data_IF_500209850932
#
_entry.id   IF_500209850932
#
_cell.length_a   1.000
_cell.length_b   1.000
_cell.length_c   1.000
_cell.angle_alpha   90.00
_cell.angle_beta   90.00
_cell.angle_gamma   90.00
#
_symmetry.space_group_name_H-M   'P 1'
#
loop_
_entity.id
_entity.type
_entity.pdbx_description
1 polymer ?
#
# COMPACT_ATOMS: atom_id res chain seq x y z
N UNK A 1 -14.34 -6.00 21.38
CA UNK A 1 -15.20 -6.05 21.14
C UNK A 1 -16.09 -4.21 21.20
N UNK A 2 -15.46 -3.84 20.37
CA UNK A 2 -15.65 -2.19 19.55
C UNK A 2 -17.21 -1.95 19.87
N UNK A 3 -18.15 -2.66 19.15
CA UNK A 3 -19.01 -2.41 18.70
C UNK A 3 -20.14 -2.51 20.30
N UNK A 4 -19.65 -3.25 21.33
CA UNK A 4 -20.21 -2.76 22.96
C UNK A 4 -19.55 -1.67 23.48
N UNK A 5 -18.44 -1.43 23.13
CA UNK A 5 -17.75 0.24 23.74
C UNK A 5 -18.83 1.18 22.96
N UNK A 6 -18.92 1.12 21.98
CA UNK A 6 -19.98 1.99 21.19
C UNK A 6 -21.11 2.13 21.12
N UNK A 7 -21.89 0.92 21.92
CA UNK A 7 -23.45 1.03 23.00
C UNK A 7 -22.83 1.64 24.01
N UNK A 8 -22.29 1.33 24.70
CA UNK A 8 -22.28 1.71 26.19
C UNK A 8 -21.55 3.10 26.40
N UNK A 9 -21.12 3.71 25.59
CA UNK A 9 -20.39 5.40 25.98
C UNK A 9 -21.79 5.89 25.24
N UNK A 10 -22.77 5.50 24.54
CA UNK A 10 -23.95 7.09 23.63
C UNK A 10 -23.63 7.94 22.92
N UNK A 11 -22.13 7.86 22.79
CA UNK A 11 -21.71 8.56 21.62
C UNK A 11 -21.55 8.43 20.02
N UNK A 12 -22.43 9.22 19.40
CA UNK A 12 -22.49 9.12 17.76
C UNK A 12 -21.25 8.87 17.09
N UNK A 13 -20.11 9.34 17.88
CA UNK A 13 -18.74 9.85 17.25
C UNK A 13 -18.12 8.49 16.70
N UNK A 14 -18.49 7.38 17.55
CA UNK A 14 -17.99 5.88 16.49
C UNK A 14 -18.89 5.69 14.96
N UNK A 15 -19.91 6.01 14.78
CA UNK A 15 -20.15 5.67 13.50
C UNK A 15 -19.51 6.73 12.33
N UNK A 16 -18.87 7.67 12.73
CA UNK A 16 -17.92 8.50 12.05
C UNK A 16 -16.59 8.16 12.20
N UNK A 17 -15.73 7.32 12.93
CA UNK A 17 -15.13 6.74 12.36
C UNK A 17 -14.53 5.66 11.71
N UNK A 18 -14.92 6.25 10.52
CA UNK A 18 -14.98 5.45 9.17
C UNK A 18 -13.58 5.00 8.47
N UNK A 19 -12.14 5.73 9.29
CA UNK A 19 -10.73 5.15 8.48
C UNK A 19 -10.42 4.77 9.81
N UNK A 20 -9.75 3.48 9.09
CA UNK A 20 -8.60 2.52 10.29
C UNK A 20 -7.37 3.07 11.15
N UNK A 21 -7.36 4.65 10.29
CA UNK A 21 -5.91 4.88 11.13
C UNK A 21 -6.66 6.17 12.50
N UNK A 22 -7.99 6.33 12.09
CA UNK A 22 -8.57 6.94 13.44
C UNK A 22 -9.05 6.00 14.42
N UNK A 23 -9.42 4.72 14.26
CA UNK A 23 -10.12 3.64 14.79
C UNK A 23 -8.57 3.40 15.72
N UNK A 24 -7.64 3.25 15.28
CA UNK A 24 -6.31 2.85 15.53
C UNK A 24 -5.62 4.02 17.19
N UNK A 25 -6.17 5.06 16.75
CA UNK A 25 -5.01 6.13 16.96
C UNK A 25 -6.32 6.72 18.12
N UNK A 26 -7.47 6.07 18.42
CA UNK A 26 -8.30 5.98 19.50
C UNK A 26 -8.17 5.09 20.37
N UNK A 27 -8.19 3.77 19.83
CA UNK A 27 -8.02 2.84 20.50
C UNK A 27 -6.33 2.67 21.35
N UNK A 28 -5.40 3.53 21.16
CA UNK A 28 -4.43 3.64 21.30
C UNK A 28 -4.19 4.70 22.55
N UNK A 29 -5.18 6.12 22.26
CA UNK A 29 -5.65 6.79 23.47
C UNK A 29 -6.62 6.30 24.74
N UNK A 30 -6.68 5.41 24.31
CA UNK A 30 -7.86 4.93 26.06
C UNK A 30 -6.38 4.02 26.51
N UNK A 31 -5.69 3.61 26.22
CA UNK A 31 -4.55 3.50 27.20
C UNK A 31 -3.64 4.24 27.29
N UNK A 32 -2.91 5.06 26.93
CA UNK A 32 -1.66 6.05 26.71
C UNK A 32 -2.59 7.13 26.72
N UNK A 33 -3.48 7.63 26.51
CA UNK A 33 -4.08 8.72 26.48
C UNK A 33 -3.79 10.11 25.26
N UNK A 34 -3.07 10.99 25.24
CA UNK A 34 -2.81 11.95 24.41
C UNK A 34 -1.83 11.57 23.94
N UNK A 35 -0.74 10.93 24.83
CA UNK A 35 0.68 10.47 24.10
C UNK A 35 0.20 8.93 23.13
N UNK A 36 -1.00 8.41 23.07
CA UNK A 36 -1.26 7.13 22.17
C UNK A 36 -1.45 7.69 20.72
N UNK A 37 -2.47 8.77 20.51
CA UNK A 37 -2.30 9.64 19.08
C UNK A 37 -1.46 10.08 18.49
N UNK A 38 -0.47 10.84 19.26
CA UNK A 38 0.66 11.10 18.93
C UNK A 38 1.53 9.96 18.53
N UNK A 39 2.06 9.11 19.37
CA UNK A 39 2.55 7.98 18.54
C UNK A 39 1.90 7.42 17.50
N UNK A 40 1.23 6.95 17.09
CA UNK A 40 0.30 6.84 16.18
C UNK A 40 0.43 7.68 15.20
N UNK A 41 0.17 8.80 15.48
CA UNK A 41 0.39 9.68 13.76
C UNK A 41 1.81 9.90 13.46
N UNK A 42 2.66 10.24 14.48
CA UNK A 42 3.89 10.16 14.21
C UNK A 42 4.59 8.75 13.83
N UNK A 43 3.87 6.93 14.14
CA UNK A 43 4.52 5.81 13.43
C UNK A 43 3.89 5.49 11.68
N UNK A 44 2.42 6.33 11.92
CA UNK A 44 2.21 6.21 10.41
C UNK A 44 2.56 7.39 9.54
N UNK A 45 3.35 8.38 9.97
CA UNK A 45 3.86 9.12 8.99
C UNK A 45 4.97 8.49 8.80
N UNK A 46 5.75 7.91 9.31
CA UNK A 46 7.16 7.50 9.16
C UNK A 46 6.92 6.63 8.64
N UNK A 47 5.96 5.48 8.70
CA UNK A 47 5.58 4.40 7.85
C UNK A 47 5.34 5.04 6.18
N UNK A 48 4.10 5.90 5.98
CA UNK A 48 4.03 6.28 4.69
C UNK A 48 5.48 7.11 3.59
N UNK A 49 6.06 7.38 4.42
CA UNK A 49 7.43 8.36 3.84
C UNK A 49 8.19 7.02 3.45
N UNK A 50 8.00 6.28 4.10
CA UNK A 50 9.05 4.86 4.10
C UNK A 50 8.76 3.76 3.05
N UNK A 51 7.64 4.22 2.78
CA UNK A 51 6.52 3.29 1.55
C UNK A 51 6.74 4.20 0.53
N UNK A 52 6.30 5.57 0.62
CA UNK A 52 6.60 6.33 -0.76
C UNK A 52 8.32 5.89 -1.38
N UNK A 53 9.23 6.24 -0.23
CA UNK A 53 10.44 5.39 -0.89
C UNK A 53 10.86 4.87 -1.58
N UNK A 54 10.37 3.72 -0.97
CA UNK A 54 10.54 2.20 -1.50
C UNK A 54 10.12 2.16 -2.79
N UNK A 55 8.43 2.38 -2.89
CA UNK A 55 7.91 2.57 -4.24
C UNK A 55 8.35 3.23 -5.31
N UNK A 56 8.71 4.43 -4.83
CA UNK A 56 9.66 5.73 -5.66
C UNK A 56 10.90 4.40 -6.24
N UNK A 57 11.75 4.00 -5.51
CA UNK A 57 12.82 3.66 -6.41
C UNK A 57 12.32 2.21 -6.93
N UNK A 58 11.05 0.67 -6.49
CA UNK A 58 10.91 0.21 -7.40
C UNK A 58 10.43 0.51 -8.96
N UNK A 59 9.57 1.52 -8.68
CA UNK A 59 9.05 2.47 -9.98
C UNK A 59 10.36 3.03 -10.74
N UNK A 60 11.15 3.29 -10.14
CA UNK A 60 12.72 4.09 -11.10
C UNK A 60 13.03 3.00 -12.04
N UNK A 61 13.57 1.74 -11.24
CA UNK A 61 14.01 0.47 -11.88
C UNK A 61 13.54 -0.03 -12.96
N UNK A 62 12.04 -0.03 -12.71
CA UNK A 62 11.32 -0.70 -13.57
C UNK A 62 11.11 0.62 -14.80
N UNK A 63 10.89 1.47 -14.87
CA UNK A 63 10.91 2.64 -16.21
C UNK A 63 12.34 2.69 -16.29
N UNK A 64 13.50 2.68 -15.89
CA UNK A 64 14.61 2.51 -16.37
C UNK A 64 14.74 1.27 -17.10
N UNK A 65 14.36 0.17 -16.84
CA UNK A 65 14.60 -1.38 -17.13
C UNK A 65 13.90 -1.18 -19.25
N UNK A 66 12.84 -0.94 -18.75
CA UNK A 66 11.78 -0.34 -19.81
C UNK A 66 11.89 0.29 -20.76
N UNK A 67 12.55 2.23 -20.69
CA UNK A 67 13.01 3.14 -21.18
C UNK A 67 14.23 3.24 -21.14
N UNK A 68 14.57 3.22 -20.29
CA UNK A 68 16.38 3.33 -20.25
C UNK A 68 16.71 4.55 -19.39
N UNK A 69 17.61 4.76 -18.48
CA UNK A 69 18.07 5.83 -17.53
C UNK A 69 17.20 6.97 -18.00
N UNK A 70 17.15 7.71 -18.47
CA UNK A 70 16.83 8.80 -19.40
C UNK A 70 15.65 9.22 -18.76
N UNK A 71 15.00 8.44 -18.64
CA UNK A 71 13.29 8.16 -17.95
C UNK A 71 13.30 8.87 -16.51
N UNK A 72 14.29 8.46 -15.66
CA UNK A 72 14.43 8.76 -14.25
C UNK A 72 13.79 9.82 -14.14
N UNK A 73 14.63 11.13 -13.85
CA UNK A 73 14.20 12.43 -13.85
C UNK A 73 12.78 12.80 -14.06
N UNK A 74 12.01 11.81 -15.33
CA UNK A 74 10.60 12.04 -15.28
C UNK A 74 9.46 11.90 -14.80
N UNK A 75 10.16 10.58 -14.61
CA UNK A 75 9.10 9.43 -13.70
C UNK A 75 9.57 10.31 -12.21
N UNK A 76 10.50 10.81 -11.48
CA UNK A 76 10.39 11.07 -10.08
C UNK A 76 9.57 12.42 -10.47
N UNK A 77 9.44 13.30 -11.32
CA UNK A 77 8.54 14.21 -11.15
C UNK A 77 7.64 13.77 -11.58
N UNK A 78 6.86 12.89 -12.62
CA UNK A 78 5.39 12.56 -12.48
C UNK A 78 4.90 11.70 -10.70
N UNK A 79 5.78 11.09 -10.43
CA UNK A 79 5.99 10.49 -9.27
C UNK A 79 5.07 11.08 -8.03
N UNK A 80 6.62 12.53 -8.13
CA UNK A 80 5.77 13.48 -6.81
C UNK A 80 4.54 14.07 -7.26
N UNK A 81 4.57 14.51 -7.95
CA UNK A 81 2.77 15.25 -8.67
C UNK A 81 1.85 14.35 -8.38
N UNK A 82 1.97 13.28 -8.71
CA UNK A 82 1.16 12.33 -8.39
C UNK A 82 0.92 11.81 -7.17
N UNK A 83 1.83 11.74 -5.84
CA UNK A 83 2.03 11.99 -4.31
C UNK A 83 0.97 13.19 -3.58
N UNK A 84 1.56 14.22 -4.39
CA UNK A 84 0.85 15.22 -3.82
C UNK A 84 -0.86 15.74 -3.95
N UNK A 85 -1.52 15.25 -5.68
CA UNK A 85 -2.14 14.81 -5.86
C UNK A 85 -3.15 13.80 -5.00
N UNK A 86 -2.70 13.02 -4.98
CA UNK A 86 -3.22 12.03 -3.73
C UNK A 86 -3.33 12.30 -2.73
N UNK A 87 -3.08 13.60 -2.22
CA UNK A 87 -3.07 14.25 -0.50
C UNK A 87 -4.35 15.32 -0.76
N UNK A 88 -4.91 15.68 -2.00
CA UNK A 88 -5.19 16.57 -2.15
C UNK A 88 -6.86 15.84 -2.91
N UNK A 89 -6.87 14.54 -3.21
CA UNK A 89 -7.98 13.41 -3.48
C UNK A 89 -8.45 13.44 -1.96
N UNK A 90 -10.15 12.77 -1.80
CA UNK A 90 -10.85 12.10 -0.92
C UNK A 90 -9.88 10.82 -1.49
N UNK A 91 -10.18 9.86 0.00
CA UNK A 91 -10.03 8.57 0.14
C UNK A 91 -10.42 7.26 -0.91
N UNK A 92 -11.85 8.15 -0.71
CA UNK A 92 -13.35 6.77 -1.18
C UNK A 92 -12.43 6.75 -3.14
N UNK A 93 -12.07 7.72 -3.86
CA UNK A 93 -11.84 7.53 -5.21
C UNK A 93 -10.54 6.93 -5.11
N UNK A 94 -9.57 7.32 -4.40
CA UNK A 94 -7.90 6.75 -4.44
C UNK A 94 -7.98 5.10 -4.43
N UNK A 95 -8.88 5.00 -2.89
CA UNK A 95 -8.98 3.26 -2.92
C UNK A 95 -9.51 2.73 -4.02
N UNK A 96 -10.49 2.96 -4.33
CA UNK A 96 -11.42 2.72 -5.95
C UNK A 96 -10.15 2.30 -7.23
N UNK A 97 -9.36 3.64 -7.19
CA UNK A 97 -7.99 3.42 -8.15
C UNK A 97 -7.45 2.29 -7.95
N UNK A 98 -6.63 2.19 -6.84
CA UNK A 98 -5.87 1.78 -6.35
C UNK A 98 -6.34 -0.04 -6.41
N UNK A 99 -7.72 -0.03 -6.32
CA UNK A 99 -8.15 -1.59 -6.27
C UNK A 99 -7.75 -1.82 -8.01
N UNK A 100 -8.18 -1.04 -8.68
CA UNK A 100 -8.77 -1.26 -9.78
C UNK A 100 -7.30 -1.31 -10.62
N UNK A 101 -6.09 -1.01 -9.98
CA UNK A 101 -4.62 -0.93 -10.75
C UNK A 101 -4.03 -2.68 -10.07
N UNK A 102 -4.87 -2.32 -8.99
CA UNK A 102 -3.90 -4.04 -8.02
C UNK A 102 -4.75 -5.28 -8.94
N UNK A 103 -5.67 -5.05 -9.41
CA UNK A 103 -6.55 -5.95 -10.54
C UNK A 103 -6.19 -6.21 -12.12
N UNK A 104 -5.76 -4.89 -12.59
CA UNK A 104 -4.94 -5.07 -13.40
C UNK A 104 -3.60 -5.73 -13.60
N UNK A 105 -2.60 -5.48 -12.20
CA UNK A 105 -1.35 -6.27 -12.29
C UNK A 105 -1.78 -8.02 -12.83
N UNK A 106 -2.80 -8.48 -12.10
CA UNK A 106 -2.83 -9.97 -12.26
C UNK A 106 -2.80 -10.10 -13.62
N UNK A 107 -3.13 -9.83 -14.65
CA UNK A 107 -2.66 -9.90 -15.83
C UNK A 107 -2.04 -10.01 -16.54
N UNK A 108 -0.57 -9.33 -16.18
CA UNK A 108 0.96 -9.42 -16.91
C UNK A 108 1.88 -10.40 -15.83
N UNK A 109 1.35 -10.37 -14.64
CA UNK A 109 1.61 -11.30 -13.84
C UNK A 109 1.21 -12.60 -14.22
N UNK A 110 0.24 -12.80 -14.75
CA UNK A 110 -0.40 -14.29 -15.44
C UNK A 110 0.03 -15.07 -16.17
N UNK A 111 0.01 -13.33 -16.85
CA UNK A 111 1.22 -13.84 -18.39
C UNK A 111 2.27 -14.41 -18.47
N UNK A 112 2.94 -13.70 -18.00
CA UNK A 112 4.48 -14.44 -17.36
C UNK A 112 4.99 -15.71 -16.86
N UNK A 113 3.47 -15.79 -15.53
CA UNK A 113 3.45 -17.44 -15.09
C UNK A 113 3.79 -18.21 -16.31
N UNK A 114 2.44 -18.01 -17.39
CA UNK A 114 2.16 -18.93 -18.31
C UNK A 114 3.45 -19.07 -19.11
N UNK A 115 3.91 -17.68 -19.57
CA UNK A 115 5.20 -18.17 -20.43
C UNK A 115 6.62 -18.85 -19.64
N UNK A 116 6.49 -18.29 -18.25
CA UNK A 116 7.51 -19.45 -18.12
C UNK A 116 7.11 -20.62 -17.48
N UNK A 117 6.16 -21.35 -17.16
CA UNK A 117 5.69 -22.81 -16.93
C UNK A 117 6.49 -23.62 -17.78
N UNK A 118 6.98 -23.39 -18.93
CA UNK A 118 7.79 -24.68 -19.13
C UNK A 118 9.29 -24.75 -18.69
N UNK A 119 10.03 -23.64 -18.09
CA UNK A 119 11.05 -23.84 -17.61
C UNK A 119 10.92 -24.07 -16.51
N UNK A 120 9.83 -23.57 -15.49
CA UNK A 120 9.73 -23.48 -13.78
C UNK A 120 9.62 -25.52 -13.81
N UNK A 121 8.95 -26.18 -14.91
CA UNK A 121 8.59 -27.37 -14.92
C UNK A 121 9.60 -28.28 -15.03
N UNK A 122 10.58 -28.00 -15.75
CA UNK A 122 11.77 -28.52 -16.65
C UNK A 122 12.61 -28.30 -15.37
N UNK A 123 13.20 -27.76 -14.22
CA UNK A 123 13.53 -27.21 -13.27
C UNK A 123 12.79 -28.04 -12.18
N UNK A 124 11.94 -28.43 -12.06
CA UNK A 124 11.18 -28.91 -10.85
C UNK A 124 12.13 -30.52 -11.44
N UNK A 125 11.79 -30.91 -12.75
CA UNK A 125 11.95 -32.22 -12.74
C UNK A 125 13.34 -32.76 -12.92
N UNK A 126 14.14 -31.96 -12.66
CA UNK A 126 15.65 -31.60 -12.72
C UNK A 126 15.55 -32.16 -11.11
N UNK A 127 15.51 -31.14 -10.34
CA UNK A 127 15.29 -30.95 -9.31
C UNK A 127 15.09 -32.50 -8.71
N UNK A 128 13.41 -32.93 -8.92
CA UNK A 128 13.25 -34.44 -8.44
C UNK A 128 14.00 -35.89 -9.03
N UNK A 129 15.39 -35.61 -10.52
CA UNK A 129 15.77 -36.41 -10.35
C UNK A 129 17.37 -36.34 -9.70
N UNK A 130 17.39 -35.14 -8.60
CA UNK A 130 18.82 -35.20 -7.86
C UNK A 130 18.57 -35.15 -6.63
N UNK A 131 17.27 -35.97 -5.70
CA UNK A 131 17.19 -36.24 -4.70
C UNK A 131 16.85 -37.73 -4.64
#
# INVERSE_FOLDING_TARGET
>A
DVSRYALASGTPLLSQLTTGAQLTAEAFSTVFGRFGRGFVAVSLALFAFSTLLGWSYYGQRAAAYLMGERVIPVYKAAFLLAAVAGCMMRLEPVWALSDTFNGLMALPNLAGVLALRRQVIAEWCRYKRNL
#
